data_IF_467880460156
#
_entry.id   IF_467880460156
#
_cell.length_a   1.000
_cell.length_b   1.000
_cell.length_c   1.000
_cell.angle_alpha   90.00
_cell.angle_beta   90.00
_cell.angle_gamma   90.00
#
_symmetry.space_group_name_H-M   'P 1'
#
loop_
_entity.id
_entity.type
_entity.pdbx_description
1 polymer ?
#
# COMPACT_ATOMS: atom_id res chain seq x y z
N UNK A 1 12.96 -9.20 4.76
CA UNK A 1 13.84 -7.90 4.68
C UNK A 1 14.12 -7.60 3.49
N UNK A 2 15.25 -8.46 2.40
CA UNK A 2 14.89 -7.98 0.83
C UNK A 2 14.26 -7.15 0.20
N UNK A 3 12.66 -7.49 0.06
CA UNK A 3 12.07 -7.38 -0.45
C UNK A 3 11.09 -5.96 0.11
N UNK A 4 11.69 -5.17 1.46
CA UNK A 4 11.34 -4.48 2.33
C UNK A 4 12.31 -3.39 1.87
N UNK A 5 13.95 -3.76 1.56
CA UNK A 5 14.98 -3.08 0.85
C UNK A 5 14.34 -2.79 -0.60
N UNK A 6 14.06 -3.46 -1.15
CA UNK A 6 14.21 -3.34 -3.07
C UNK A 6 12.50 -2.16 -2.70
N UNK A 7 11.68 -2.53 -2.54
CA UNK A 7 10.41 -2.11 -2.35
C UNK A 7 10.44 -0.71 -1.76
N UNK A 8 10.89 -0.68 -0.77
CA UNK A 8 10.60 0.44 0.18
C UNK A 8 11.45 1.51 0.28
N UNK A 9 12.81 1.06 -0.68
CA UNK A 9 14.11 2.52 -1.56
C UNK A 9 13.35 2.83 -2.59
N UNK A 10 12.72 2.34 -3.14
CA UNK A 10 11.62 2.96 -4.71
C UNK A 10 10.61 3.19 -3.99
N UNK A 11 9.64 2.94 -3.45
CA UNK A 11 8.50 4.14 -2.90
C UNK A 11 8.76 5.18 -2.27
N UNK A 12 9.58 5.33 -1.38
CA UNK A 12 10.29 6.45 -0.28
C UNK A 12 10.78 7.16 -1.57
N UNK A 13 11.39 7.24 -2.47
CA UNK A 13 11.94 8.18 -3.61
C UNK A 13 11.27 8.98 -4.08
N UNK A 14 9.80 8.13 -4.89
CA UNK A 14 8.62 8.55 -5.33
C UNK A 14 7.58 8.99 -4.31
N UNK A 15 7.21 9.25 -3.10
CA UNK A 15 6.23 9.19 -1.84
C UNK A 15 7.05 10.58 -0.76
N UNK A 16 8.08 10.52 -0.99
CA UNK A 16 9.36 10.90 -0.26
C UNK A 16 9.35 10.59 1.47
N UNK A 17 10.11 10.82 2.44
CA UNK A 17 10.40 10.29 3.72
C UNK A 17 8.87 10.14 4.62
N UNK A 18 8.11 11.51 4.69
CA UNK A 18 6.89 11.11 5.73
C UNK A 18 5.74 10.71 4.89
N UNK A 19 5.54 10.82 3.64
CA UNK A 19 4.20 10.29 3.39
C UNK A 19 4.48 8.55 2.96
N UNK A 20 5.96 8.24 2.87
CA UNK A 20 6.45 6.40 2.86
C UNK A 20 5.97 6.28 4.15
N UNK A 21 6.50 6.81 5.02
CA UNK A 21 6.67 6.53 6.54
C UNK A 21 4.63 6.16 7.08
N UNK A 22 4.23 6.93 6.54
CA UNK A 22 2.76 7.11 6.88
C UNK A 22 1.84 5.43 5.98
N UNK A 23 2.47 5.61 4.62
CA UNK A 23 2.23 4.47 3.96
C UNK A 23 2.25 3.21 4.68
N UNK A 24 3.77 3.04 5.09
CA UNK A 24 4.31 1.83 5.61
C UNK A 24 3.46 1.67 6.95
N UNK A 25 3.22 2.28 7.55
CA UNK A 25 2.73 2.70 8.77
C UNK A 25 0.93 2.17 8.88
N UNK A 26 0.56 2.75 8.01
CA UNK A 26 -1.02 2.54 7.68
C UNK A 26 -1.19 0.72 6.96
N UNK A 27 -0.30 0.83 6.36
CA UNK A 27 -0.21 -0.75 6.10
C UNK A 27 0.10 -1.68 6.87
N UNK A 28 0.69 -2.08 7.68
CA UNK A 28 0.95 -2.16 8.93
C UNK A 28 0.11 -2.62 9.98
N UNK A 29 -0.93 -1.26 10.17
CA UNK A 29 -2.15 -1.37 11.10
C UNK A 29 -3.33 -1.79 10.43
N UNK A 30 -3.44 -1.53 9.29
CA UNK A 30 -4.73 -2.49 8.54
C UNK A 30 -4.93 -3.97 8.37
N UNK A 31 -3.15 -4.59 7.63
CA UNK A 31 -2.76 -5.94 8.41
C UNK A 31 -3.47 -6.64 9.41
N UNK A 32 -2.73 -5.50 10.86
CA UNK A 32 -2.85 -6.43 11.74
C UNK A 32 -4.39 -6.07 12.32
N UNK A 33 -5.08 -5.08 11.98
CA UNK A 33 -6.43 -5.22 11.98
C UNK A 33 -7.39 -6.58 11.56
N UNK A 34 -6.88 -6.73 10.11
CA UNK A 34 -7.78 -8.00 9.63
C UNK A 34 -7.44 -9.14 10.17
N UNK A 35 -5.96 -9.55 10.21
CA UNK A 35 -5.36 -10.39 11.49
C UNK A 35 -6.15 -10.89 12.25
N UNK A 36 -6.22 -9.66 12.96
CA UNK A 36 -7.08 -9.54 14.21
C UNK A 36 -8.67 -10.06 14.29
N UNK A 37 -9.05 -9.67 12.89
CA UNK A 37 -10.82 -10.46 12.62
C UNK A 37 -10.78 -11.50 12.37
N UNK A 38 -9.93 -12.35 11.91
CA UNK A 38 -10.05 -13.06 10.55
C UNK A 38 -9.37 -14.55 11.37
N UNK A 39 -7.84 -13.92 12.04
CA UNK A 39 -6.95 -15.33 12.11
C UNK A 39 -6.74 -15.77 13.70
N UNK A 40 -6.52 -16.93 13.37
CA UNK A 40 -6.59 -17.29 14.51
C UNK A 40 -4.94 -17.33 15.39
N UNK A 41 -3.98 -16.93 14.68
CA UNK A 41 -2.78 -16.64 15.34
C UNK A 41 -2.66 -15.26 14.97
N UNK A 42 -1.76 -14.63 15.57
CA UNK A 42 -1.53 -13.30 15.86
C UNK A 42 -0.25 -12.83 14.53
N UNK A 43 -0.37 -12.18 13.98
CA UNK A 43 0.42 -11.92 12.70
C UNK A 43 1.56 -11.07 13.55
N UNK A 44 2.68 -11.31 12.92
CA UNK A 44 4.14 -11.44 13.53
C UNK A 44 4.83 -10.66 12.77
N UNK A 45 5.45 -9.89 12.58
CA UNK A 45 5.76 -8.98 11.56
C UNK A 45 5.70 -7.81 10.79
N UNK A 46 7.03 -7.46 10.07
CA UNK A 46 6.62 -6.36 8.55
C UNK A 46 6.23 -6.55 7.42
N UNK A 47 6.03 -7.92 7.48
CA UNK A 47 5.26 -8.57 6.44
C UNK A 47 4.16 -8.36 5.85
N UNK A 48 2.57 -7.47 6.70
CA UNK A 48 1.97 -6.65 5.98
C UNK A 48 2.26 -5.63 5.41
N UNK A 49 2.94 -4.26 5.81
CA UNK A 49 3.53 -3.37 5.87
C UNK A 49 3.98 -3.72 3.88
N UNK A 50 4.87 -4.90 4.10
CA UNK A 50 5.42 -5.10 2.44
C UNK A 50 4.26 -5.62 1.77
N UNK A 51 2.98 -5.86 2.17
CA UNK A 51 1.76 -5.94 1.24
C UNK A 51 1.44 -5.09 0.94
N UNK A 52 1.07 -3.96 2.05
CA UNK A 52 0.58 -3.00 1.86
C UNK A 52 1.41 -2.12 0.50
N UNK A 53 2.66 -2.13 0.76
CA UNK A 53 3.71 -1.26 -0.53
C UNK A 53 3.75 -1.89 -1.71
N UNK A 54 3.53 -3.51 -2.06
CA UNK A 54 2.91 -3.51 -3.16
C UNK A 54 1.64 -3.52 -3.73
N UNK A 55 1.14 -3.06 -2.95
CA UNK A 55 -0.64 -2.25 -3.49
C UNK A 55 -0.51 -1.04 -4.06
N UNK A 56 0.61 -0.52 -2.89
CA UNK A 56 0.97 1.09 -3.50
C UNK A 56 1.96 1.52 -4.55
N UNK A 57 2.75 0.19 -5.34
CA UNK A 57 3.39 0.03 -6.09
C UNK A 57 2.38 0.01 -7.39
N UNK A 58 1.24 -1.20 -7.00
CA UNK A 58 0.73 -1.10 -8.19
C UNK A 58 -0.18 0.13 -8.88
N UNK A 59 -0.34 0.80 -7.86
CA UNK A 59 -1.28 2.07 -7.68
C UNK A 59 -0.61 3.21 -8.27
N UNK A 60 0.67 3.51 -8.14
CA UNK A 60 1.44 4.39 -8.09
C UNK A 60 2.16 4.36 -9.79
N UNK A 61 2.13 2.87 -9.76
CA UNK A 61 1.66 2.33 -11.60
C UNK A 61 1.04 2.88 -12.48
N UNK A 62 -0.57 2.72 -11.50
CA UNK A 62 -0.89 2.40 -12.74
C UNK A 62 -1.64 4.13 -12.95
N UNK A 63 -2.09 4.90 -11.86
CA UNK A 63 -1.88 6.15 -12.06
C UNK A 63 -1.10 7.12 -13.01
N UNK A 64 -0.05 6.66 -12.91
CA UNK A 64 1.11 7.59 -13.37
C UNK A 64 1.72 7.06 -14.86
N UNK A 65 0.51 5.99 -15.16
CA UNK A 65 1.17 5.17 -16.39
C UNK A 65 1.41 6.14 -17.57
N UNK A 66 0.77 7.30 -17.93
CA UNK A 66 1.22 8.29 -18.74
C UNK A 66 2.42 8.62 -18.72
N UNK A 67 3.24 9.07 -17.56
CA UNK A 67 4.64 9.23 -16.90
C UNK A 67 5.60 8.58 -17.70
N UNK A 68 5.18 7.32 -17.10
CA UNK A 68 6.31 5.77 -16.80
C UNK A 68 6.18 4.78 -18.15
N UNK A 69 5.18 4.96 -19.27
CA UNK A 69 5.15 4.51 -20.42
C UNK A 69 4.82 3.32 -20.71
N UNK A 70 5.27 2.44 -21.69
CA UNK A 70 5.08 1.04 -21.84
C UNK A 70 5.26 0.45 -21.39
N UNK A 71 6.76 0.43 -20.10
CA UNK A 71 7.09 -0.77 -19.48
C UNK A 71 5.75 -0.87 -18.10
N UNK A 72 4.95 0.14 -18.07
CA UNK A 72 4.48 -0.01 -16.51
C UNK A 72 2.98 -1.61 -16.53
N UNK A 73 2.85 -1.59 -17.91
CA UNK A 73 1.97 -2.79 -18.12
C UNK A 73 2.70 -4.44 -17.51
N UNK A 74 4.06 -4.93 -17.98
CA UNK A 74 5.03 -5.55 -17.33
C UNK A 74 5.35 -5.65 -16.22
N UNK A 75 5.25 -4.29 -15.28
CA UNK A 75 5.76 -4.19 -13.85
C UNK A 75 4.18 -4.25 -13.48
N UNK A 76 3.30 -3.80 -13.75
CA UNK A 76 1.74 -4.84 -13.03
C UNK A 76 1.58 -5.62 -13.11
N UNK A 77 2.05 -6.43 -14.17
CA UNK A 77 1.61 -7.83 -14.13
C UNK A 77 2.80 -8.58 -13.39
N UNK A 78 3.88 -7.98 -13.42
CA UNK A 78 4.68 -8.37 -11.71
C UNK A 78 4.44 -7.94 -10.54
N UNK A 79 4.01 -7.17 -10.40
CA UNK A 79 3.27 -6.77 -8.92
C UNK A 79 2.25 -7.57 -8.55
N UNK A 80 0.99 -7.53 -9.43
CA UNK A 80 0.23 -8.95 -9.35
C UNK A 80 0.72 -10.45 -9.28
N UNK A 81 0.95 -10.43 -9.82
CA UNK A 81 2.46 -12.10 -10.29
C UNK A 81 2.96 -12.53 -8.24
N UNK A 82 3.57 -11.28 -8.02
CA UNK A 82 4.25 -11.47 -6.86
C UNK A 82 2.99 -11.38 -5.77
N UNK A 83 2.14 -10.63 -5.52
CA UNK A 83 1.48 -10.51 -4.53
C UNK A 83 0.59 -11.56 -4.70
N UNK A 84 0.03 -12.19 -5.98
CA UNK A 84 -0.76 -13.77 -6.02
C UNK A 84 0.28 -15.03 -5.39
N UNK A 85 1.37 -15.11 -5.93
CA UNK A 85 2.62 -16.38 -5.38
C UNK A 85 2.63 -16.17 -4.07
N UNK A 86 3.11 -15.36 -3.40
CA UNK A 86 3.03 -15.26 -2.15
C UNK A 86 1.69 -15.34 -1.35
N UNK A 87 0.78 -14.93 -1.75
CA UNK A 87 -0.73 -15.51 -1.42
C UNK A 87 -1.02 -16.89 -1.05
N UNK A 88 -0.33 -17.66 -2.29
CA UNK A 88 -0.65 -18.83 -2.50
C UNK A 88 0.22 -19.75 -1.54
N UNK A 89 1.84 -19.22 -1.26
CA UNK A 89 2.76 -19.71 -0.05
C UNK A 89 1.97 -19.27 0.93
N UNK A 90 1.64 -17.96 1.27
CA UNK A 90 0.98 -17.95 2.86
C UNK A 90 -0.42 -19.17 3.18
N UNK A 91 -0.67 -19.88 2.31
CA UNK A 91 -1.09 -20.86 2.83
C UNK A 91 -0.78 -21.99 3.56
N UNK A 92 0.23 -22.01 3.56
CA UNK A 92 1.25 -23.10 4.21
C UNK A 92 1.14 -22.29 5.82
N UNK A 93 1.31 -23.87 6.69
CA UNK A 93 0.47 -23.55 8.32
C UNK A 93 1.66 -22.06 8.63
N UNK A 94 1.20 -21.59 9.93
CA UNK A 94 2.14 -20.31 10.87
C UNK A 94 2.07 -19.40 9.56
N UNK A 95 1.94 -19.23 8.28
CA UNK A 95 1.47 -17.84 7.95
C UNK A 95 0.25 -17.25 7.91
N UNK A 96 0.45 -16.06 8.15
CA UNK A 96 -0.89 -15.01 8.75
C UNK A 96 -1.48 -14.29 7.18
N UNK A 97 -2.18 -15.00 6.58
CA UNK A 97 -2.39 -14.32 5.16
C UNK A 97 -3.61 -13.24 4.94
N UNK A 98 -4.45 -13.04 6.14
CA UNK A 98 -5.56 -12.04 6.57
C UNK A 98 -4.42 -11.05 6.81
N UNK A 99 -3.42 -11.00 7.64
CA UNK A 99 -2.22 -10.07 7.71
C UNK A 99 -2.02 -9.69 6.47
N UNK A 100 -1.82 -9.76 5.48
CA UNK A 100 -1.22 -10.41 4.28
C UNK A 100 -2.55 -9.15 3.19
N UNK A 101 -3.40 -9.62 3.55
CA UNK A 101 -4.94 -9.56 2.86
C UNK A 101 -5.03 -7.61 3.24
N UNK A 102 -5.02 -8.00 4.17
CA UNK A 102 -5.41 -6.21 4.77
C UNK A 102 -4.37 -5.32 4.91
N UNK A 103 -3.49 -5.91 4.58
CA UNK A 103 -1.84 -4.81 4.64
C UNK A 103 -2.09 -4.40 2.94
N UNK A 104 -2.26 -5.62 1.76
CA UNK A 104 -2.67 -4.98 0.74
C UNK A 104 -3.61 -4.13 0.65
N UNK A 105 -4.52 -4.33 1.26
CA UNK A 105 -5.92 -3.39 1.15
C UNK A 105 -5.76 -2.10 1.46
N UNK A 106 -5.11 -2.04 2.80
CA UNK A 106 -4.88 -0.79 3.29
C UNK A 106 -3.86 0.19 3.16
N UNK A 107 -2.68 -0.32 2.30
CA UNK A 107 -2.25 0.31 1.83
C UNK A 107 -2.36 0.93 0.04
N UNK A 108 -3.04 0.21 -0.48
CA UNK A 108 -3.71 0.13 -1.43
C UNK A 108 -4.37 1.38 -1.99
N UNK A 109 -5.59 1.59 -0.84
CA UNK A 109 -6.32 2.42 -0.40
C UNK A 109 -5.87 4.19 0.05
N UNK A 110 -4.61 3.66 0.86
CA UNK A 110 -4.02 5.12 1.55
C UNK A 110 -3.16 5.57 -0.54
N UNK A 111 -2.68 4.84 -1.05
CA UNK A 111 -2.16 4.96 -2.07
C UNK A 111 -3.29 5.24 -3.39
N UNK A 112 -4.39 4.89 -2.67
CA UNK A 112 -5.16 5.54 -4.22
C UNK A 112 -5.45 6.79 -4.02
N UNK A 113 -5.59 7.19 -2.75
CA UNK A 113 -6.02 8.53 -2.60
C UNK A 113 -5.22 9.64 -1.69
N UNK A 114 -4.13 9.07 -1.41
CA UNK A 114 -3.09 9.56 -0.54
C UNK A 114 -1.99 9.50 -1.18
N UNK A 115 -1.15 8.64 -2.41
CA UNK A 115 -0.15 8.39 -3.17
C UNK A 115 0.15 9.37 -4.43
N UNK A 116 1.04 9.59 -4.67
CA UNK A 116 1.66 10.57 -5.65
C UNK A 116 1.28 10.39 -7.04
N UNK A 117 0.85 11.66 -7.26
CA UNK A 117 -0.23 11.92 -8.89
C UNK A 117 0.85 12.58 -9.81
N UNK A 118 1.26 12.37 -10.43
CA UNK A 118 2.47 13.23 -11.34
C UNK A 118 1.62 13.15 -12.26
N UNK A 119 1.95 14.39 -12.91
CA UNK A 119 0.88 15.42 -14.07
C UNK A 119 1.97 15.95 -15.00
N UNK A 120 2.19 16.13 -15.83
CA UNK A 120 3.10 17.23 -17.05
C UNK A 120 2.10 18.93 -16.98
N UNK A 121 3.23 19.60 -16.57
CA UNK A 121 3.27 20.97 -16.44
C UNK A 121 4.22 21.72 -16.88
N UNK A 122 3.23 22.58 -17.68
CA UNK A 122 3.53 23.95 -19.10
C UNK A 122 2.98 23.17 -20.18
N UNK A 123 3.08 24.37 -21.04
CA UNK A 123 2.40 24.61 -22.24
C UNK A 123 3.28 24.30 -23.60
N UNK A 124 4.61 24.57 -23.26
CA UNK A 124 5.48 24.10 -24.29
C UNK A 124 6.54 23.30 -23.67
N UNK A 125 7.25 22.63 -24.22
CA UNK A 125 8.21 21.87 -23.82
C UNK A 125 9.84 22.50 -23.87
N UNK A 126 10.43 22.47 -22.81
CA UNK A 126 10.67 21.35 -22.21
C UNK A 126 9.31 21.49 -20.48
N UNK A 127 8.22 20.28 -20.74
CA UNK A 127 7.56 20.29 -19.48
C UNK A 127 8.47 19.35 -18.26
N UNK A 128 7.67 20.15 -17.12
CA UNK A 128 8.66 19.50 -16.16
C UNK A 128 6.73 18.31 -15.41
N UNK A 129 7.40 17.68 -14.55
CA UNK A 129 6.57 16.30 -13.88
C UNK A 129 7.16 16.96 -12.19
N UNK A 130 5.82 17.03 -12.13
CA UNK A 130 5.41 17.38 -10.77
C UNK A 130 4.08 17.09 -9.81
N UNK A 131 3.95 16.38 -8.74
CA UNK A 131 2.99 15.87 -8.15
C UNK A 131 1.93 16.92 -7.54
N UNK A 132 0.75 16.38 -8.29
CA UNK A 132 -0.18 17.39 -8.20
C UNK A 132 -1.14 17.23 -7.19
N UNK A 133 -1.09 16.08 -6.10
CA UNK A 133 -1.07 15.61 -4.79
C UNK A 133 -1.60 16.42 -3.70
N UNK A 134 -2.18 17.20 -3.43
CA UNK A 134 -2.41 18.75 -2.25
C UNK A 134 -1.50 17.87 -0.94
N UNK A 135 -0.87 18.16 0.20
CA UNK A 135 -0.84 17.91 1.46
C UNK A 135 -2.02 17.65 2.48
N UNK A 136 -3.04 18.04 2.13
CA UNK A 136 -4.56 17.99 2.47
C UNK A 136 -5.17 16.66 2.09
N UNK A 137 -5.10 16.21 0.66
CA UNK A 137 -5.83 14.97 0.42
C UNK A 137 -4.62 13.80 1.15
N UNK A 138 -3.81 14.28 1.75
CA UNK A 138 -2.88 13.37 1.94
C UNK A 138 -3.27 12.66 3.10
N UNK A 139 -3.46 14.05 3.90
CA UNK A 139 -3.63 13.61 5.06
C UNK A 139 -5.10 13.16 5.32
N UNK A 140 -6.03 13.75 4.69
CA UNK A 140 -7.45 12.89 4.43
C UNK A 140 -7.31 11.56 4.15
N UNK A 141 -6.88 11.04 2.98
CA UNK A 141 -6.71 9.81 2.59
C UNK A 141 -5.98 9.06 4.38
N UNK A 142 -5.11 9.60 4.57
CA UNK A 142 -4.55 9.06 5.98
C UNK A 142 -5.11 8.56 6.73
N UNK A 143 -5.98 9.64 7.32
CA UNK A 143 -7.27 9.64 8.59
C UNK A 143 -8.28 9.28 8.34
N UNK A 144 -9.03 9.36 6.76
CA UNK A 144 -9.90 8.36 6.44
C UNK A 144 -9.70 6.40 6.54
N UNK A 145 -8.54 6.31 6.30
CA UNK A 145 -8.06 4.80 6.16
C UNK A 145 -7.91 4.35 7.48
N UNK A 146 -7.11 5.49 7.92
CA UNK A 146 -6.41 5.06 9.70
C UNK A 146 -8.64 4.94 10.57
N UNK A 147 -9.49 5.68 9.93
CA UNK A 147 -10.26 5.55 10.75
C UNK A 147 -10.82 4.75 10.16
N UNK A 148 -10.98 3.94 9.18
CA UNK A 148 -11.59 3.22 8.99
C UNK A 148 -11.48 1.65 9.51
N UNK A 149 -10.09 1.55 9.67
CA UNK A 149 -9.49 0.37 9.79
C UNK A 149 -9.70 0.05 11.61
N UNK A 150 -9.37 1.47 12.43
CA UNK A 150 -10.02 1.68 13.77
C UNK A 150 -11.29 1.42 14.17
N UNK A 151 -12.43 1.31 12.87
CA UNK A 151 -13.71 1.26 13.47
C UNK A 151 -13.69 -0.04 13.45
N UNK A 152 -13.26 -1.08 11.97
CA UNK A 152 -13.26 -2.48 11.74
C UNK A 152 -12.79 -2.87 12.98
N UNK A 153 -11.49 -2.42 13.70
CA UNK A 153 -10.71 -2.67 14.61
C UNK A 153 -11.73 -2.97 15.92
N UNK A 154 -12.31 -2.05 16.27
CA UNK A 154 -13.74 -1.87 17.38
C UNK A 154 -14.88 -2.82 17.21
N UNK A 155 -15.43 -2.99 16.16
CA UNK A 155 -16.09 -3.61 15.72
C UNK A 155 -15.70 -5.09 16.13
N UNK A 156 -14.89 -5.63 15.74
CA UNK A 156 -14.35 -6.99 15.53
C UNK A 156 -14.41 -7.32 16.98
N UNK A 157 -13.91 -6.41 18.15
CA UNK A 157 -13.74 -6.39 19.53
C UNK A 157 -15.01 -7.03 20.20
N UNK A 158 -16.22 -6.48 19.20
CA UNK A 158 -17.55 -6.51 20.14
C UNK A 158 -17.98 -8.04 19.33
N UNK A 159 -17.61 -8.18 17.99
CA UNK A 159 -18.18 -9.58 17.49
C UNK A 159 -17.21 -10.83 17.81
N UNK A 160 -15.96 -10.83 18.53
CA UNK A 160 -15.23 -11.58 19.12
C UNK A 160 -15.43 -11.99 20.08
N UNK A 161 -16.40 -11.89 20.89
CA UNK A 161 -16.89 -11.80 22.25
C UNK A 161 -18.24 -13.36 23.09
#
# INVERSE_FOLDING_TARGET
MYALFYLGTTLERFYKHWRFLVLFLISGFAGNVISFMFSNYPSLGASTAIFGLLGAEGVLLYQNREIFGNIVRRALSQVIMIAVVNLIIGLSPGIDNWGHIGGLIGGTLFAWFGGPLFKRQGLFPPYTIADVRSPREVIIAGVGVVGLFFFLSLAAMFLRR
#
